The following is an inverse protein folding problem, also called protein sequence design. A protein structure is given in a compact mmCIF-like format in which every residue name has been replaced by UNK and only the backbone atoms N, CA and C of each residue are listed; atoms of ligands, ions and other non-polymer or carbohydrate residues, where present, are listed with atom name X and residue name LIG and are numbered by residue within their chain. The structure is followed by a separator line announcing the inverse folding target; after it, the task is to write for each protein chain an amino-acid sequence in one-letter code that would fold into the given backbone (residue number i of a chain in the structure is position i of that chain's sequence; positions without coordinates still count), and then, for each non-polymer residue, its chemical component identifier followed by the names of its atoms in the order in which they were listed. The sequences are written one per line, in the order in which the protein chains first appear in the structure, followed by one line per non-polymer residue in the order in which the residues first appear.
data_IF_685056923497
#
_entry.id   IF_685056923497
#
_cell.length_a   1.000
_cell.length_b   1.000
_cell.length_c   1.000
_cell.angle_alpha   90.00
_cell.angle_beta   90.00
_cell.angle_gamma   90.00
#
_symmetry.space_group_name_H-M   'P 1'
#
loop_
_entity.id
_entity.type
_entity.pdbx_description
1 polymer ?
#
# COMPACT_ATOMS: atom_id res chain seq x y z
N UNK A 1 -15.70 -4.65 -12.16
CA UNK A 1 -15.22 -4.38 -11.04
C UNK A 1 -14.20 -3.24 -10.66
N UNK A 2 -14.10 -2.74 -9.81
CA UNK A 2 -13.46 -1.37 -10.00
C UNK A 2 -11.92 -1.68 -10.75
N UNK A 3 -11.05 -2.50 -10.41
CA UNK A 3 -9.88 -2.70 -10.84
C UNK A 3 -9.94 -2.69 -12.72
N UNK A 4 -10.94 -3.40 -13.02
CA UNK A 4 -11.70 -3.42 -14.01
C UNK A 4 -11.38 -2.00 -14.85
N UNK A 5 -12.19 -1.02 -14.55
CA UNK A 5 -12.26 0.09 -14.85
C UNK A 5 -11.04 1.00 -14.61
N UNK A 6 -9.99 0.73 -13.49
CA UNK A 6 -8.92 1.60 -13.67
C UNK A 6 -8.10 1.11 -14.86
N UNK A 7 -8.47 -0.38 -15.22
CA UNK A 7 -7.40 -0.60 -16.36
C UNK A 7 -7.88 0.28 -17.60
N UNK A 8 -8.86 0.17 -17.57
CA UNK A 8 -10.02 1.00 -18.59
C UNK A 8 -9.30 2.58 -19.00
N UNK A 9 -9.06 3.25 -17.73
CA UNK A 9 -8.95 4.20 -17.46
C UNK A 9 -7.78 4.94 -17.64
N UNK A 10 -6.82 3.78 -17.44
CA UNK A 10 -5.25 3.56 -18.19
C UNK A 10 -5.14 3.90 -19.73
N UNK A 11 -5.85 3.23 -19.78
CA UNK A 11 -5.80 3.30 -21.75
C UNK A 11 -6.30 4.61 -22.28
N UNK A 12 -7.23 4.95 -21.84
CA UNK A 12 -7.80 6.48 -22.19
C UNK A 12 -6.57 7.35 -21.88
N UNK A 13 -6.21 7.39 -20.57
CA UNK A 13 -5.47 8.27 -20.52
C UNK A 13 -4.00 8.00 -21.39
N UNK A 14 -3.40 6.69 -21.35
CA UNK A 14 -2.40 6.39 -22.81
C UNK A 14 -2.66 6.79 -24.24
N UNK A 15 -3.87 6.63 -24.61
CA UNK A 15 -4.36 7.71 -25.84
C UNK A 15 -4.27 8.78 -25.66
N UNK A 16 -4.71 9.21 -25.04
CA UNK A 16 -4.53 11.02 -24.66
C UNK A 16 -3.22 11.73 -24.19
N UNK A 17 -1.92 10.47 -24.73
CA UNK A 17 -0.57 10.87 -24.40
C UNK A 17 -0.63 11.44 -23.06
N UNK A 18 -1.09 11.11 -22.11
CA UNK A 18 -0.93 11.90 -20.56
C UNK A 18 0.00 10.83 -20.07
N UNK A 19 0.85 11.69 -19.26
CA UNK A 19 1.84 10.93 -18.51
C UNK A 19 1.29 10.48 -17.15
N UNK A 20 0.56 9.11 -17.47
CA UNK A 20 0.16 8.15 -15.99
C UNK A 20 1.00 7.61 -15.30
N UNK A 21 0.82 8.15 -14.13
CA UNK A 21 1.18 7.74 -12.47
C UNK A 21 0.57 6.62 -12.56
N UNK A 22 1.62 6.03 -11.31
CA UNK A 22 0.53 4.74 -10.66
C UNK A 22 -0.31 5.18 -9.96
N UNK A 23 -1.50 4.08 -9.84
CA UNK A 23 -2.82 4.29 -9.66
C UNK A 23 -3.01 3.38 -8.20
N UNK A 24 -3.54 3.52 -7.19
CA UNK A 24 -3.39 2.87 -6.05
C UNK A 24 -5.21 2.73 -6.21
N UNK A 25 -5.36 1.59 -5.68
CA UNK A 25 -6.74 0.51 -5.87
C UNK A 25 -6.83 -0.25 -4.06
N UNK A 26 -7.91 -0.33 -3.78
CA UNK A 26 -8.10 -0.42 -2.00
C UNK A 26 -8.62 -2.11 -2.22
N UNK A 27 -8.15 -3.27 -1.84
CA UNK A 27 -8.34 -4.13 -1.81
C UNK A 27 -8.87 -4.54 -0.21
N UNK A 28 -10.16 -4.87 -0.42
CA UNK A 28 -10.66 -5.23 1.03
C UNK A 28 -10.09 -6.59 1.67
N UNK A 29 -10.38 -6.63 2.70
CA UNK A 29 -10.53 -8.39 3.12
C UNK A 29 -11.44 -9.20 2.48
N UNK A 30 -12.35 -9.21 2.69
CA UNK A 30 -13.18 -9.72 1.30
C UNK A 30 -12.52 -9.90 0.48
N UNK A 31 -12.29 -9.14 -0.30
CA UNK A 31 -11.66 -9.36 -1.93
C UNK A 31 -10.24 -10.23 -1.53
N UNK A 32 -9.07 -10.36 -0.18
CA UNK A 32 -8.53 -10.87 -0.42
C UNK A 32 -8.37 -12.26 0.06
N UNK A 33 -9.86 -12.32 0.45
CA UNK A 33 -10.06 -13.62 0.74
C UNK A 33 -10.39 -14.84 -0.30
N UNK A 34 -10.38 -14.20 -1.80
CA UNK A 34 -10.75 -14.84 -2.73
C UNK A 34 -9.31 -15.58 -3.14
N UNK A 35 -9.75 -16.86 -3.25
CA UNK A 35 -8.53 -17.83 -4.08
C UNK A 35 -7.99 -17.39 -4.87
N UNK A 36 -8.80 -16.92 -5.81
CA UNK A 36 -8.45 -16.87 -7.69
C UNK A 36 -8.19 -15.17 -7.99
N UNK A 37 -8.17 -14.59 -6.46
CA UNK A 37 -8.00 -13.08 -7.08
C UNK A 37 -6.81 -12.40 -7.79
N UNK A 38 -5.42 -13.08 -7.21
CA UNK A 38 -4.65 -12.63 -8.21
C UNK A 38 -4.27 -13.05 -9.14
N UNK A 39 -4.80 -14.52 -10.10
CA UNK A 39 -5.33 -14.96 -11.30
C UNK A 39 -6.20 -14.01 -12.03
N UNK A 40 -7.04 -13.63 -11.37
CA UNK A 40 -8.25 -12.70 -12.01
C UNK A 40 -7.66 -11.23 -11.99
N UNK A 41 -6.91 -10.34 -11.19
CA UNK A 41 -6.14 -9.35 -11.73
C UNK A 41 -5.45 -9.58 -12.78
N UNK A 42 -4.38 -10.55 -12.40
CA UNK A 42 -3.33 -10.55 -13.83
C UNK A 42 -3.78 -10.66 -15.24
N UNK A 43 -5.59 -11.92 -15.20
CA UNK A 43 -5.93 -11.80 -16.62
C UNK A 43 -6.43 -10.59 -17.32
N UNK A 44 -7.11 -9.74 -16.06
CA UNK A 44 -7.40 -8.29 -16.49
C UNK A 44 -6.31 -6.90 -17.08
N UNK A 45 -4.96 -7.49 -16.59
CA UNK A 45 -3.93 -6.46 -17.02
C UNK A 45 -3.88 -6.93 -18.23
N UNK A 46 -3.32 -8.42 -18.23
CA UNK A 46 -2.96 -8.82 -19.98
C UNK A 46 -4.12 -8.49 -20.92
N UNK A 47 -5.39 -8.80 -20.85
CA UNK A 47 -6.68 -8.48 -21.30
C UNK A 47 -6.70 -7.14 -21.49
N UNK A 48 -6.36 -5.86 -21.11
CA UNK A 48 -6.09 -4.61 -21.41
C UNK A 48 -4.97 -4.28 -21.61
N UNK A 49 -3.65 -4.81 -21.71
CA UNK A 49 -2.50 -4.75 -21.75
C UNK A 49 -1.42 -3.63 -21.11
N UNK A 50 -2.25 -3.85 -19.71
CA UNK A 50 -1.68 -2.59 -18.30
C UNK A 50 -0.36 -2.68 -17.82
N UNK A 51 0.94 -1.90 -17.94
CA UNK A 51 1.78 -2.23 -17.29
C UNK A 51 1.85 -2.12 -16.02
N UNK A 52 2.24 -3.57 -15.08
CA UNK A 52 1.71 -4.08 -13.63
C UNK A 52 2.40 -2.03 -13.00
N UNK A 53 3.78 -1.67 -13.14
CA UNK A 53 3.98 -1.01 -12.50
C UNK A 53 3.19 0.35 -12.68
N UNK A 54 2.39 0.57 -13.55
CA UNK A 54 0.56 1.81 -12.97
C UNK A 54 -0.03 1.17 -12.27
N UNK A 55 0.11 0.70 -11.45
CA UNK A 55 -1.04 -0.31 -10.42
C UNK A 55 -0.52 -0.83 -8.74
N UNK A 56 -0.81 0.08 -8.11
CA UNK A 56 -0.46 -0.37 -6.46
C UNK A 56 -1.35 -0.74 -5.91
N UNK A 57 -1.68 -1.87 -4.91
CA UNK A 57 -2.85 -2.58 -4.13
C UNK A 57 -2.48 -1.84 -2.50
N UNK A 58 -3.32 -1.09 -1.89
CA UNK A 58 -3.93 -0.94 -1.09
C UNK A 58 -4.27 -1.79 -0.30
N UNK A 59 -3.65 -1.88 1.31
CA UNK A 59 -4.40 -3.14 2.00
C UNK A 59 -4.12 -2.35 3.51
N UNK A 60 -5.44 -2.27 3.91
CA UNK A 60 -5.31 -1.84 5.81
C UNK A 60 -4.49 -2.67 6.56
N UNK A 61 -3.88 -1.73 7.09
CA UNK A 61 -3.02 -2.53 8.64
C UNK A 61 -4.11 -3.56 9.35
N UNK A 62 -5.29 -2.43 10.07
CA UNK A 62 -6.31 -3.62 10.49
C UNK A 62 -6.82 -4.83 9.94
N UNK A 63 -6.33 -5.18 8.95
CA UNK A 63 -6.53 -6.83 8.14
C UNK A 63 -6.18 -7.78 9.36
N UNK A 64 -6.80 -7.64 10.91
CA UNK A 64 -6.77 -8.45 11.58
C UNK A 64 -7.57 -9.91 10.75
N UNK A 65 -6.93 -10.69 10.38
CA UNK A 65 -7.51 -11.79 9.67
C UNK A 65 -7.91 -12.91 10.47
N UNK A 66 -9.35 -13.49 10.90
CA UNK A 66 -9.34 -14.87 11.57
C UNK A 66 -8.50 -16.02 11.19
N UNK A 67 -7.60 -15.44 9.45
CA UNK A 67 -6.87 -16.33 9.06
C UNK A 67 -5.55 -15.97 8.05
N UNK A 68 -4.61 -14.91 9.36
CA UNK A 68 -3.46 -14.45 8.46
C UNK A 68 -2.93 -15.24 7.74
N UNK A 69 -2.89 -16.50 7.98
CA UNK A 69 -2.44 -17.37 6.67
C UNK A 69 -2.63 -16.68 5.07
N UNK A 70 -3.85 -17.01 5.09
CA UNK A 70 -4.74 -16.95 3.71
C UNK A 70 -4.17 -15.87 3.26
N UNK A 71 -4.38 -14.22 4.47
CA UNK A 71 -3.74 -13.33 3.86
C UNK A 71 -2.44 -12.85 3.22
N UNK A 72 -1.50 -13.83 4.05
CA UNK A 72 0.40 -13.78 3.78
C UNK A 72 0.03 -14.03 2.22
N UNK A 73 -0.46 -15.08 2.23
CA UNK A 73 -0.46 -16.04 1.03
C UNK A 73 -1.26 -15.41 -0.44
N UNK A 74 -2.30 -14.63 -0.09
CA UNK A 74 -2.74 -13.92 -1.23
C UNK A 74 -1.76 -12.61 -1.42
N UNK A 75 -1.03 -12.40 -0.45
CA UNK A 75 -0.13 -10.85 -1.00
C UNK A 75 0.96 -11.48 -1.18
N UNK A 76 1.74 -12.83 -1.15
CA UNK A 76 2.83 -13.51 -2.06
C UNK A 76 2.76 -13.50 -3.16
N UNK A 77 1.31 -14.42 -3.44
CA UNK A 77 1.10 -14.56 -4.78
C UNK A 77 0.79 -13.19 -5.82
N UNK A 78 0.60 -12.00 -5.15
CA UNK A 78 -0.11 -10.85 -5.72
C UNK A 78 1.48 -10.02 -6.04
N UNK A 79 2.34 -10.23 -5.06
CA UNK A 79 4.06 -9.57 -5.29
C UNK A 79 4.64 -10.84 -6.40
N UNK A 80 4.19 -11.86 -5.94
CA UNK A 80 5.16 -13.07 -7.46
C UNK A 80 4.55 -12.59 -8.96
N UNK A 81 3.27 -11.80 -8.82
CA UNK A 81 3.07 -11.59 -10.30
C UNK A 81 3.21 -9.95 -10.59
N UNK A 82 4.15 -9.74 -9.49
CA UNK A 82 4.79 -8.09 -9.62
C UNK A 82 4.14 -7.20 -9.38
N UNK A 83 2.60 -7.25 -8.77
CA UNK A 83 2.34 -6.00 -7.92
C UNK A 83 2.70 -5.15 -7.03
N UNK A 84 2.93 -3.71 -6.98
CA UNK A 84 3.11 -3.07 -5.87
C UNK A 84 1.92 -3.26 -4.93
N UNK A 85 2.42 -3.71 -3.46
CA UNK A 85 1.97 -3.74 -2.32
C UNK A 85 1.77 -2.24 -1.50
N UNK A 86 0.85 -1.61 -1.10
CA UNK A 86 1.47 -0.74 0.22
C UNK A 86 -0.17 -0.84 1.65
N UNK A 87 0.74 -1.00 2.32
CA UNK A 87 0.20 -0.95 3.90
C UNK A 87 -0.49 0.60 4.03
N UNK A 88 -1.83 0.68 4.17
CA UNK A 88 -2.12 2.18 4.48
C UNK A 88 -3.01 2.06 6.07
N UNK A 89 -3.06 3.28 6.63
CA UNK A 89 -3.62 3.68 7.73
C UNK A 89 -2.77 3.17 8.91
N UNK A 90 -1.65 3.20 8.71
CA UNK A 90 -0.47 2.52 9.24
C UNK A 90 -0.50 3.66 10.73
N UNK A 91 -0.73 3.34 12.09
CA UNK A 91 -0.60 3.75 13.20
C UNK A 91 -1.93 4.17 14.07
N UNK A 92 -3.23 3.86 13.34
CA UNK A 92 -4.63 4.78 13.79
C UNK A 92 -4.80 3.62 14.60
N UNK A 93 -4.55 2.18 14.76
CA UNK A 93 -4.58 1.26 16.20
C UNK A 93 -3.98 0.74 17.12
N UNK A 94 -3.62 -0.64 16.65
CA UNK A 94 -2.30 -1.34 17.51
C UNK A 94 -1.57 -1.57 16.05
N UNK A 95 -0.81 -0.56 15.77
CA UNK A 95 0.51 -0.89 14.83
C UNK A 95 0.88 -2.35 15.26
N UNK A 96 0.76 -3.45 14.68
CA UNK A 96 1.87 -4.43 14.62
C UNK A 96 3.48 -4.34 14.25
N UNK A 97 4.40 -4.26 15.05
CA UNK A 97 6.07 -4.46 13.83
C UNK A 97 5.75 -5.87 13.37
N UNK A 98 5.22 -6.97 13.83
CA UNK A 98 4.78 -8.34 12.98
C UNK A 98 4.39 -8.02 11.65
N UNK A 99 4.11 -7.17 11.28
CA UNK A 99 4.11 -6.74 9.75
C UNK A 99 4.81 -6.69 9.06
N UNK A 100 6.29 -6.32 9.40
CA UNK A 100 7.33 -6.21 8.88
C UNK A 100 8.14 -7.83 8.94
N UNK A 101 7.61 -8.59 9.12
CA UNK A 101 8.37 -9.70 9.41
C UNK A 101 7.65 -10.90 8.69
N UNK A 102 6.24 -10.33 8.61
CA UNK A 102 5.03 -11.69 8.04
C UNK A 102 4.60 -11.50 6.75
N UNK A 103 4.53 -9.75 6.60
CA UNK A 103 4.17 -9.70 5.09
C UNK A 103 5.26 -9.06 4.11
N UNK A 104 5.30 -9.49 2.64
CA UNK A 104 6.20 -8.87 1.95
C UNK A 104 5.28 -7.47 0.99
N UNK A 105 5.76 -6.28 1.32
CA UNK A 105 5.25 -5.19 1.07
C UNK A 105 5.92 -4.28 0.55
N UNK A 106 5.57 -3.12 -0.27
CA UNK A 106 6.80 -2.25 -1.18
C UNK A 106 6.63 -0.82 -0.10
N UNK A 107 5.63 -0.56 0.45
CA UNK A 107 5.22 0.95 0.76
C UNK A 107 4.67 0.59 1.99
N UNK A 108 4.99 1.74 3.10
CA UNK A 108 4.40 1.91 4.15
C UNK A 108 3.88 3.28 4.41
N UNK A 109 2.39 3.19 4.32
CA UNK A 109 1.82 5.03 4.27
C UNK A 109 1.50 5.38 6.04
N UNK A 110 1.72 6.34 6.73
CA UNK A 110 1.58 6.81 7.67
C UNK A 110 0.48 7.44 7.85
N UNK A 111 -0.34 6.66 8.45
CA UNK A 111 -1.68 8.21 8.37
C UNK A 111 -1.90 9.61 9.10
N UNK A 112 -2.45 10.36 8.98
CA UNK A 112 -2.29 11.51 9.04
C UNK A 112 -2.90 11.94 10.38
N UNK A 113 -3.50 10.99 11.26
CA UNK A 113 -3.13 11.52 12.48
C UNK A 113 -1.99 11.12 13.37
N UNK A 114 -1.40 10.57 12.82
CA UNK A 114 -0.09 10.06 13.55
C UNK A 114 0.55 11.47 13.11
N UNK A 115 0.69 12.12 11.74
CA UNK A 115 1.77 12.60 11.11
C UNK A 115 0.93 14.34 11.88
N UNK A 116 -0.04 14.26 12.32
CA UNK A 116 -0.49 15.29 13.21
C UNK A 116 0.12 15.63 14.69
N UNK A 117 0.60 14.58 15.28
CA UNK A 117 0.90 14.10 16.60
C UNK A 117 2.58 14.95 16.49
N UNK A 118 3.46 14.78 15.39
CA UNK A 118 5.02 15.16 15.71
C UNK A 118 4.85 16.40 15.99
N UNK A 119 4.65 17.68 15.88
CA UNK A 119 5.02 18.49 15.86
C UNK A 119 5.06 18.80 17.64
N UNK A 120 4.23 18.15 18.21
CA UNK A 120 4.10 18.31 19.47
C UNK A 120 4.43 17.14 20.43
N UNK A 121 4.86 15.77 20.00
CA UNK A 121 4.93 14.78 20.81
C UNK A 121 6.55 14.23 20.68
N UNK A 122 7.63 14.38 21.48
CA UNK A 122 8.98 13.92 20.85
C UNK A 122 9.12 13.01 20.83
N UNK A 123 7.94 11.48 21.67
CA UNK A 123 8.43 10.49 21.40
C UNK A 123 7.52 9.64 19.84
N UNK A 124 6.60 10.44 19.24
CA UNK A 124 6.16 10.22 17.96
C UNK A 124 7.37 10.17 17.60
N UNK A 125 7.87 11.87 17.67
CA UNK A 125 9.40 11.63 16.24
C UNK A 125 10.30 10.63 16.38
N UNK A 126 10.61 10.27 17.20
CA UNK A 126 11.55 9.22 17.89
C UNK A 126 10.77 7.92 17.29
N UNK A 127 9.73 7.53 17.48
CA UNK A 127 9.20 6.56 16.61
C UNK A 127 9.32 6.19 15.17
N UNK A 128 9.03 7.52 14.41
CA UNK A 128 8.50 7.89 12.98
C UNK A 128 10.35 7.78 12.59
N UNK A 129 11.24 8.44 12.84
CA UNK A 129 12.65 7.89 12.73
C UNK A 129 12.90 6.57 12.61
N UNK A 130 12.77 6.12 13.67
CA UNK A 130 13.15 4.90 13.69
C UNK A 130 12.58 3.76 12.52
N UNK A 131 11.13 4.21 12.69
CA UNK A 131 10.57 3.52 11.47
C UNK A 131 10.65 4.04 10.34
N UNK A 132 11.08 4.75 9.73
CA UNK A 132 12.03 5.00 8.76
C UNK A 132 13.14 4.83 8.52
N UNK A 133 14.01 4.46 9.63
CA UNK A 133 15.35 3.52 9.27
C UNK A 133 14.95 2.03 9.33
N UNK A 134 14.27 1.76 9.94
CA UNK A 134 13.44 0.31 9.16
C UNK A 134 13.17 0.13 8.41
N UNK A 135 12.27 0.86 7.41
CA UNK A 135 11.85 0.92 5.95
C UNK A 135 12.70 1.06 5.53
N UNK A 136 13.58 2.11 5.28
CA UNK A 136 15.20 2.13 4.63
C UNK A 136 15.83 0.95 4.67
N UNK A 137 16.25 0.56 5.53
CA UNK A 137 16.86 -0.87 5.58
C UNK A 137 15.87 -2.04 5.16
N UNK A 138 15.18 -2.00 4.73
CA UNK A 138 14.36 -2.96 4.37
C UNK A 138 13.83 -3.16 2.85
N UNK A 139 14.42 -1.75 2.14
CA UNK A 139 14.10 -1.17 0.91
C UNK A 139 12.60 -0.84 0.32
N UNK A 140 11.89 -0.73 2.02
CA UNK A 140 10.04 -0.44 1.94
C UNK A 140 10.33 1.31 1.89
N UNK A 141 9.64 1.91 1.02
CA UNK A 141 9.06 3.34 0.95
C UNK A 141 8.36 3.97 2.21
N UNK A 142 8.66 4.74 2.59
CA UNK A 142 7.81 5.12 3.80
C UNK A 142 7.27 6.34 2.75
N UNK A 143 5.65 6.73 3.48
CA UNK A 143 5.10 7.40 2.80
C UNK A 143 4.72 8.55 4.02
N UNK A 144 4.12 9.75 3.94
CA UNK A 144 4.00 10.59 5.63
C UNK A 144 2.62 10.89 4.97
N UNK A 145 0.97 10.59 5.22
CA UNK A 145 -0.08 11.54 4.70
C UNK A 145 -0.51 12.38 5.73
N UNK A 146 -1.15 13.43 5.04
CA UNK A 146 -1.76 14.74 5.68
C UNK A 146 -0.25 15.43 6.54
N UNK A 147 1.06 15.95 5.73
CA UNK A 147 1.53 17.03 5.50
C UNK A 147 1.15 17.94 5.98
N UNK A 148 1.13 18.92 6.69
CA UNK A 148 -0.24 20.13 6.27
C UNK A 148 0.88 21.35 6.72
N UNK A 149 2.08 21.30 7.56
CA UNK A 149 2.80 22.48 8.02
C UNK A 149 4.42 21.83 7.87
N UNK A 150 5.56 23.23 7.80
CA UNK A 150 6.53 23.02 6.99
C UNK A 150 7.32 22.33 8.46
N UNK A 151 6.74 22.56 9.67
CA UNK A 151 7.37 22.35 11.02
C UNK A 151 6.98 20.46 10.52
N UNK A 152 5.94 19.80 10.49
CA UNK A 152 5.85 18.56 9.78
C UNK A 152 6.92 17.97 9.27
N UNK A 153 7.05 18.65 7.66
CA UNK A 153 8.13 18.28 7.09
C UNK A 153 9.88 18.10 7.50
N UNK A 154 9.99 19.01 7.75
CA UNK A 154 11.29 19.33 8.64
C UNK A 154 11.46 18.19 9.69
N UNK A 155 10.95 17.03 10.01
CA UNK A 155 10.85 16.00 11.32
C UNK A 155 11.33 14.78 10.65
#
# INVERSE_FOLDING_TARGET
MLFEEVCKQINIWKERKLRVKPVSINLSRSTLSYHFLADQLLALITKHNIDISLLELEVTETAEVDNQLVFSQALEKLKEYGFSISIDDFGVRNASLSLFTTINFDILKLDRSLVKTLAQNQKARILIRSLAVICSDLGIKLIAEGVETLEQLDI
#
